data_IF_184252916864
#
_entry.id   IF_184252916864
#
_cell.length_a   1.000
_cell.length_b   1.000
_cell.length_c   1.000
_cell.angle_alpha   90.00
_cell.angle_beta   90.00
_cell.angle_gamma   90.00
#
_symmetry.space_group_name_H-M   'P 1'
#
loop_
_entity.id
_entity.type
_entity.pdbx_description
1 polymer ?
#
# COMPACT_ATOMS: atom_id res chain seq x y z
N UNK A 1 -10.94 10.91 -10.80
CA UNK A 1 -10.78 10.38 -9.33
C UNK A 1 -11.37 10.91 -8.16
N UNK A 2 -11.54 10.38 -7.14
CA UNK A 2 -12.01 11.01 -6.13
C UNK A 2 -11.19 10.32 -4.77
N UNK A 3 -10.52 11.18 -3.67
CA UNK A 3 -10.29 10.55 -2.29
C UNK A 3 -11.48 9.70 -1.97
N UNK A 4 -10.95 8.30 -1.91
CA UNK A 4 -12.76 8.01 -1.37
C UNK A 4 -11.85 7.47 0.34
N UNK A 5 -10.84 7.37 1.22
CA UNK A 5 -10.68 7.75 2.06
C UNK A 5 -9.23 7.60 2.62
N UNK A 6 -8.81 8.30 3.31
CA UNK A 6 -7.23 8.67 3.77
C UNK A 6 -6.95 8.51 5.39
N UNK A 7 -6.17 7.59 6.05
CA UNK A 7 -6.53 6.80 7.33
C UNK A 7 -4.90 6.19 7.51
N UNK A 8 -5.02 6.53 9.18
CA UNK A 8 -3.70 5.43 9.76
C UNK A 8 -3.80 4.01 9.43
N UNK A 9 -3.33 3.51 8.90
CA UNK A 9 -3.22 1.77 9.11
C UNK A 9 -2.00 1.08 9.82
N UNK A 10 -2.64 0.38 11.23
CA UNK A 10 -1.70 -0.87 11.72
C UNK A 10 -1.78 -1.78 10.51
N UNK A 11 -0.59 -2.21 10.76
CA UNK A 11 -0.09 -3.63 10.07
C UNK A 11 0.89 -4.47 11.22
N UNK A 12 0.93 -5.42 11.23
CA UNK A 12 1.79 -6.38 12.14
C UNK A 12 2.95 -6.39 11.34
N UNK A 13 3.90 -5.96 12.06
CA UNK A 13 5.58 -5.99 12.24
C UNK A 13 5.88 -7.38 13.10
N UNK A 14 6.49 -8.51 12.26
CA UNK A 14 7.23 -9.65 12.95
C UNK A 14 8.08 -9.21 13.80
N UNK A 15 7.76 -8.44 14.65
CA UNK A 15 8.60 -8.07 15.61
C UNK A 15 8.36 -8.91 17.12
N UNK A 16 9.35 -9.17 17.31
CA UNK A 16 9.54 -10.04 18.90
C UNK A 16 9.86 -9.30 19.92
N UNK A 17 9.44 -8.07 19.75
CA UNK A 17 9.22 -6.72 20.50
C UNK A 17 7.86 -6.04 20.59
N UNK A 18 6.97 -6.20 20.19
CA UNK A 18 5.28 -5.95 19.95
C UNK A 18 5.15 -4.23 19.40
N UNK A 19 6.36 -3.76 18.78
CA UNK A 19 6.12 -2.69 18.20
C UNK A 19 5.25 -2.50 16.89
N UNK A 20 4.19 -1.81 17.28
CA UNK A 20 2.88 -2.01 15.74
C UNK A 20 3.05 -0.90 14.88
N UNK A 21 3.67 -1.79 13.72
CA UNK A 21 4.12 -1.14 12.43
C UNK A 21 2.76 -0.23 12.12
N UNK A 22 3.07 1.04 11.30
CA UNK A 22 1.67 1.90 10.44
C UNK A 22 2.56 2.73 9.93
N UNK A 23 1.03 3.29 8.66
CA UNK A 23 1.65 3.55 7.55
C UNK A 23 0.33 4.64 7.32
N UNK A 24 -0.22 5.47 6.51
CA UNK A 24 -0.91 6.01 6.12
C UNK A 24 -1.32 5.53 4.79
N UNK A 25 -2.65 5.19 4.60
CA UNK A 25 -3.34 4.36 3.77
C UNK A 25 -4.26 5.74 2.38
N UNK A 26 -4.06 6.22 1.36
CA UNK A 26 -4.97 7.02 0.87
C UNK A 26 -5.39 6.07 -0.73
N UNK A 27 -6.97 5.74 -0.39
CA UNK A 27 -7.20 5.44 -1.60
C UNK A 27 -8.54 6.20 -2.16
N UNK A 28 -8.39 6.34 -3.85
CA UNK A 28 -8.59 7.07 -4.40
C UNK A 28 -9.49 6.15 -5.29
N UNK A 29 -11.13 6.11 -5.65
CA UNK A 29 -11.76 5.45 -6.75
C UNK A 29 -12.47 6.00 -8.28
N UNK A 30 -12.28 5.71 -9.32
CA UNK A 30 -13.00 6.43 -9.93
C UNK A 30 -14.28 6.74 -10.01
N UNK A 31 -14.86 8.06 -10.75
CA UNK A 31 -15.56 8.32 -10.81
C UNK A 31 -16.52 7.55 -11.48
N UNK A 32 -16.31 7.13 -12.55
CA UNK A 32 -16.94 5.97 -13.22
C UNK A 32 -16.48 4.46 -14.01
N UNK A 33 -17.38 3.72 -13.82
CA UNK A 33 -16.61 2.22 -13.34
C UNK A 33 -15.67 1.57 -14.74
N UNK A 34 -14.64 2.25 -15.11
CA UNK A 34 -13.73 1.70 -15.99
C UNK A 34 -12.42 1.42 -15.66
N UNK A 35 -11.85 2.85 -14.60
CA UNK A 35 -10.08 2.51 -14.12
C UNK A 35 -10.03 1.88 -12.84
N UNK A 36 -8.84 1.39 -12.79
CA UNK A 36 -8.64 1.02 -11.51
C UNK A 36 -8.53 1.88 -10.80
N UNK A 37 -8.70 1.20 -9.12
CA UNK A 37 -8.67 2.06 -8.10
C UNK A 37 -6.89 2.29 -7.82
N UNK A 38 -6.56 3.60 -7.43
CA UNK A 38 -4.96 3.52 -6.85
C UNK A 38 -5.16 4.21 -5.40
N UNK A 39 -4.00 3.26 -5.19
CA UNK A 39 -4.02 2.84 -3.23
C UNK A 39 -2.54 3.55 -3.22
N UNK A 40 -2.21 4.63 -2.77
CA UNK A 40 -1.27 5.25 -1.89
C UNK A 40 -0.85 4.99 -0.54
N UNK A 41 -0.15 4.05 -0.35
CA UNK A 41 0.59 3.47 1.09
C UNK A 41 1.93 4.29 1.06
N UNK A 42 2.16 5.13 2.16
CA UNK A 42 2.67 6.38 2.52
C UNK A 42 3.50 5.34 3.61
N UNK A 43 5.03 5.73 4.03
CA UNK A 43 5.77 5.67 5.28
C UNK A 43 5.55 6.64 6.25
N UNK A 44 5.42 6.49 7.05
CA UNK A 44 5.17 7.52 8.65
C UNK A 44 6.18 7.80 8.89
N UNK A 45 6.68 9.33 9.54
CA UNK A 45 8.35 9.48 10.11
C UNK A 45 8.22 8.79 11.08
N UNK A 46 7.05 8.73 12.20
CA UNK A 46 6.83 7.97 13.50
C UNK A 46 6.78 7.02 13.60
N UNK A 47 6.87 5.79 12.39
CA UNK A 47 6.40 4.41 12.16
C UNK A 47 7.82 4.08 12.54
N UNK A 48 7.54 3.49 14.35
CA UNK A 48 9.05 2.62 14.88
C UNK A 48 9.07 0.83 14.39
N UNK A 49 8.27 0.65 13.73
CA UNK A 49 8.24 -0.71 13.11
C UNK A 49 8.50 -1.01 12.18
N UNK A 50 8.43 -2.05 11.28
CA UNK A 50 8.92 -1.96 10.17
C UNK A 50 8.51 -1.68 8.70
N UNK A 51 9.05 -1.18 7.77
CA UNK A 51 8.61 -0.04 7.06
C UNK A 51 7.39 -0.70 5.58
N UNK A 52 6.74 -0.31 5.42
CA UNK A 52 5.20 -0.71 4.87
C UNK A 52 5.64 -1.40 3.55
N UNK A 53 6.86 -1.16 2.91
CA UNK A 53 7.36 -1.98 1.87
C UNK A 53 7.99 -3.43 2.10
N UNK A 54 8.40 -3.74 3.51
CA UNK A 54 8.35 -4.79 3.61
C UNK A 54 6.68 -5.70 3.85
N UNK A 55 5.77 -5.28 4.23
CA UNK A 55 4.51 -5.35 4.55
C UNK A 55 3.31 -5.71 3.03
N UNK A 56 4.23 -4.87 2.16
CA UNK A 56 3.29 -4.47 0.94
C UNK A 56 2.34 -5.52 0.47
N UNK A 57 2.24 -6.89 0.45
CA UNK A 57 1.31 -8.10 -0.03
C UNK A 57 0.42 -7.68 0.97
N UNK A 58 0.65 -8.22 2.35
CA UNK A 58 0.10 -8.47 3.80
C UNK A 58 -1.04 -6.91 3.20
N UNK A 59 -0.36 -5.81 3.40
CA UNK A 59 -1.50 -4.34 3.27
C UNK A 59 -2.17 -4.53 1.97
N UNK A 60 -1.43 -5.05 0.73
CA UNK A 60 -2.52 -4.64 -0.36
C UNK A 60 -3.68 -5.55 -0.19
N UNK A 61 -3.19 -7.57 0.07
CA UNK A 61 -4.17 -8.27 0.53
C UNK A 61 -5.37 -7.46 1.61
N UNK A 62 -5.17 -7.04 2.57
CA UNK A 62 -6.13 -6.42 3.43
C UNK A 62 -7.46 -5.59 2.79
N UNK A 63 -6.75 -4.53 2.34
CA UNK A 63 -7.43 -3.42 1.43
C UNK A 63 -7.95 -3.65 0.31
N UNK A 64 -7.88 -4.69 -0.30
CA UNK A 64 -8.37 -5.13 -1.65
C UNK A 64 -9.56 -6.47 -0.97
N UNK A 65 -9.36 -7.03 0.37
CA UNK A 65 -10.36 -7.69 0.34
C UNK A 65 -11.36 -6.74 1.54
N UNK A 66 -10.99 -5.96 1.80
CA UNK A 66 -11.71 -5.14 2.80
C UNK A 66 -12.67 -4.12 1.74
N UNK A 67 -12.30 -3.20 0.79
CA UNK A 67 -13.09 -2.63 0.15
C UNK A 67 -13.37 -3.20 -1.33
N UNK A 68 -13.50 -4.85 -0.92
CA UNK A 68 -14.15 -5.41 -2.09
C UNK A 68 -13.62 -5.07 -3.90
N UNK A 69 -12.38 -4.37 -3.88
CA UNK A 69 -12.02 -3.69 -4.91
C UNK A 69 -12.33 -4.64 -6.21
N UNK A 70 -12.87 -4.26 -7.19
CA UNK A 70 -13.40 -4.73 -8.10
C UNK A 70 -12.40 -5.71 -9.33
N UNK A 71 -10.98 -5.15 -9.35
CA UNK A 71 -10.02 -4.96 -10.41
C UNK A 71 -9.00 -4.79 -9.20
N UNK A 72 -7.42 -5.14 -9.75
CA UNK A 72 -6.10 -4.96 -8.99
C UNK A 72 -6.16 -3.61 -8.99
N UNK A 73 -5.93 -2.91 -8.05
CA UNK A 73 -5.61 -1.52 -7.52
C UNK A 73 -4.37 -1.12 -7.97
N UNK A 74 -3.83 0.16 -8.90
CA UNK A 74 -2.52 0.74 -8.93
C UNK A 74 -1.96 1.17 -7.24
N UNK A 75 -1.16 0.19 -7.10
CA UNK A 75 -0.36 0.34 -6.05
C UNK A 75 0.87 1.25 -5.81
N UNK A 76 1.14 2.46 -5.18
CA UNK A 76 1.95 2.91 -5.05
C UNK A 76 2.44 3.22 -3.35
N UNK A 77 4.10 2.49 -3.53
CA UNK A 77 4.36 3.19 -2.52
C UNK A 77 4.83 4.27 -2.29
N UNK A 78 4.84 5.15 -1.45
CA UNK A 78 5.37 6.53 -1.49
C UNK A 78 6.39 6.65 0.08
N UNK A 79 7.65 7.31 -0.59
CA UNK A 79 8.57 7.55 1.22
C UNK A 79 8.84 9.47 0.97
N UNK A 80 7.74 9.68 1.97
CA UNK A 80 8.10 10.83 2.03
C UNK A 80 9.45 11.76 2.75
N UNK A 81 9.71 12.58 2.49
CA UNK A 81 11.32 13.51 2.84
C UNK A 81 11.47 13.48 4.45
N UNK A 82 10.20 13.50 5.61
CA UNK A 82 10.00 13.65 6.92
C UNK A 82 9.99 12.02 7.55
N UNK A 83 10.09 11.07 6.32
CA UNK A 83 10.56 9.49 7.00
C UNK A 83 11.49 9.31 6.75
N UNK A 84 12.70 10.35 6.32
CA UNK A 84 14.03 9.78 5.88
C UNK A 84 14.93 10.51 6.31
N UNK A 85 14.35 11.22 7.20
CA UNK A 85 15.32 12.61 7.68
C UNK A 85 15.58 13.46 6.55
N UNK A 86 15.28 13.80 5.95
CA UNK A 86 15.43 14.32 4.71
C UNK A 86 15.55 13.86 3.42
N UNK A 87 16.13 12.76 3.03
CA UNK A 87 16.01 12.73 1.97
C UNK A 87 15.17 12.42 1.01
N UNK A 88 15.10 12.60 -0.39
CA UNK A 88 14.32 12.99 -1.73
C UNK A 88 13.33 11.96 -1.42
N UNK A 89 11.80 12.86 -1.46
CA UNK A 89 11.00 11.84 -1.90
C UNK A 89 10.46 10.72 -2.98
N UNK A 90 10.40 9.93 -2.42
CA UNK A 90 10.51 8.60 -3.66
C UNK A 90 8.76 7.92 -4.05
N UNK A 91 8.61 7.61 -5.03
CA UNK A 91 7.27 6.82 -5.40
C UNK A 91 7.47 5.55 -5.56
N UNK A 92 7.31 4.83 -5.78
CA UNK A 92 7.54 3.12 -6.47
C UNK A 92 6.26 2.72 -7.33
N UNK A 93 5.61 2.60 -8.17
CA UNK A 93 4.79 1.43 -8.65
C UNK A 93 5.15 -0.01 -8.36
N UNK A 94 4.31 -0.27 -7.87
CA UNK A 94 4.14 -2.28 -7.35
C UNK A 94 3.22 -2.61 -8.07
N UNK A 95 3.80 -3.81 -8.51
CA UNK A 95 2.87 -4.99 -8.93
C UNK A 95 3.13 -6.22 -8.33
N UNK A 96 2.23 -7.14 -7.94
CA UNK A 96 1.63 -8.20 -7.40
C UNK A 96 1.77 -9.36 -8.28
N UNK A 97 2.90 -10.16 -8.13
CA UNK A 97 2.82 -11.68 -9.10
C UNK A 97 1.35 -12.27 -9.49
N UNK A 98 0.29 -12.24 -8.35
CA UNK A 98 -0.75 -12.16 -8.06
C UNK A 98 -1.55 -11.64 -7.57
N UNK A 99 -3.39 -11.35 -7.80
CA UNK A 99 -3.83 -10.36 -6.49
C UNK A 99 -4.90 -11.19 -5.86
N UNK A 100 -4.91 -12.47 -5.92
CA UNK A 100 -5.69 -13.35 -4.97
C UNK A 100 -5.51 -13.32 -3.66
N UNK A 101 -6.09 -13.07 -3.01
CA UNK A 101 -6.14 -13.20 -1.69
C UNK A 101 -5.66 -14.11 -1.41
N UNK A 102 -5.01 -14.85 -0.72
CA UNK A 102 -4.68 -16.10 0.26
C UNK A 102 -4.54 -15.71 1.34
N UNK A 103 -5.06 -16.88 2.47
CA UNK A 103 -4.95 -17.33 3.76
C UNK A 103 -3.25 -18.05 3.96
N UNK A 104 -2.41 -17.37 4.83
CA UNK A 104 -1.27 -17.96 4.32
C UNK A 104 -1.20 -18.52 6.31
N UNK A 105 -0.62 -19.67 6.64
CA UNK A 105 -0.25 -20.34 8.00
C UNK A 105 1.46 -19.41 8.03
N UNK A 106 1.45 -18.85 9.16
CA UNK A 106 2.93 -18.77 9.70
C UNK A 106 2.99 -18.92 10.87
N UNK A 107 3.38 -19.73 11.51
CA UNK A 107 4.07 -20.18 13.05
C UNK A 107 3.03 -20.85 13.31
N UNK A 108 1.67 -21.75 12.96
CA UNK A 108 0.75 -22.43 13.91
C UNK A 108 -0.51 -21.65 14.11
N UNK A 109 -0.69 -19.85 14.68
CA UNK A 109 -1.58 -19.43 15.15
C UNK A 109 -1.97 -18.51 14.49
N UNK A 110 -1.19 -18.10 13.43
CA UNK A 110 -2.13 -16.76 12.55
C UNK A 110 -2.12 -16.74 11.26
N UNK A 111 -3.89 -17.05 10.85
CA UNK A 111 -3.50 -17.06 9.44
C UNK A 111 -3.78 -15.16 9.03
N UNK A 112 -2.27 -15.23 7.64
CA UNK A 112 -2.43 -13.30 7.40
C UNK A 112 -3.03 -13.70 5.55
N UNK A 113 -3.61 -12.73 5.31
CA UNK A 113 -4.11 -12.43 4.00
C UNK A 113 -2.47 -11.88 3.29
N UNK A 114 -2.28 -12.40 2.42
CA UNK A 114 -1.28 -11.83 1.42
C UNK A 114 -1.50 -12.56 -0.16
N UNK A 115 -1.19 -11.70 -1.01
CA UNK A 115 -0.74 -11.61 -2.20
C UNK A 115 0.21 -12.24 -2.51
N UNK A 116 0.26 -11.80 -4.87
CA UNK A 116 1.86 -12.36 -4.78
C UNK A 116 2.95 -11.60 -4.18
N UNK A 117 3.85 -12.18 -4.28
CA UNK A 117 5.33 -11.00 -4.12
C UNK A 117 5.10 -10.07 -5.02
N UNK A 118 5.93 -8.67 -4.31
CA UNK A 118 5.52 -7.48 -4.78
C UNK A 118 6.97 -7.43 -6.01
N UNK A 119 6.92 -6.59 -6.44
CA UNK A 119 7.92 -5.77 -7.80
C UNK A 119 8.01 -4.63 -8.16
N UNK A 120 8.78 -3.79 -7.87
CA UNK A 120 8.94 -2.72 -7.70
C UNK A 120 9.32 -1.78 -9.16
N UNK A 121 8.68 -0.57 -9.32
CA UNK A 121 9.55 0.71 -10.40
C UNK A 121 9.15 1.47 -9.70
N UNK A 122 10.65 2.76 -10.02
CA UNK A 122 10.30 4.01 -9.80
C UNK A 122 9.12 4.88 -10.36
N UNK A 123 8.40 5.95 -9.82
CA UNK A 123 7.41 6.48 -10.26
C UNK A 123 7.75 7.64 -10.25
N UNK A 124 7.24 8.73 -11.19
CA UNK A 124 8.11 10.01 -10.48
C UNK A 124 6.12 10.92 -10.16
N UNK A 125 6.76 11.73 -9.41
CA UNK A 125 5.72 12.28 -8.93
C UNK A 125 4.49 12.93 -9.40
N UNK A 126 5.06 13.59 -11.01
CA UNK A 126 3.94 14.24 -12.06
C UNK A 126 3.32 13.24 -12.42
N UNK A 127 3.59 11.63 -12.56
CA UNK A 127 2.85 10.46 -12.91
C UNK A 127 1.62 10.13 -11.66
N UNK A 128 2.24 10.05 -10.31
CA UNK A 128 1.72 10.00 -8.91
C UNK A 128 0.80 11.27 -9.40
N UNK A 129 0.47 12.38 -9.57
CA UNK A 129 -0.41 13.17 -9.45
C UNK A 129 -1.41 13.36 -10.85
N UNK A 130 -0.77 12.90 -12.07
CA UNK A 130 -1.77 12.30 -13.15
C UNK A 130 -2.84 11.02 -12.36
N UNK A 131 -2.29 9.92 -11.81
CA UNK A 131 -2.80 9.00 -11.66
C UNK A 131 -4.39 9.15 -10.58
N UNK A 132 -3.87 9.96 -9.74
CA UNK A 132 -5.21 10.47 -8.39
C UNK A 132 -6.07 11.78 -9.06
N UNK A 133 -5.92 12.22 -10.48
CA UNK A 133 -6.37 13.17 -10.80
C UNK A 133 -7.81 12.37 -11.66
N UNK A 134 -6.89 11.49 -12.14
CA UNK A 134 -7.74 10.53 -13.24
C UNK A 134 -7.15 11.43 -15.05
N UNK A 135 -6.57 11.54 -14.98
CA UNK A 135 -6.21 12.29 -16.31
C UNK A 135 -4.94 11.91 -17.28
N UNK A 136 -5.77 10.34 -17.16
CA UNK A 136 -4.92 8.97 -18.37
C UNK A 136 -5.29 9.11 -19.02
#
# INVERSE_FOLDING_TARGET
>A
MYLATDYIYPYEGMDAGGVRSRCRLRLYLPYEGTDAAVVICSELPDNRGKPPTEAAEQIAAEVIAHFKLPSPPVWIEHRPPEATGGEEETFNLVTFAHYEVQNTLRSGIFLRKEIGPASRKPLDRRTVETLIRGDV
#
